data_IF_977090503176
#
_entry.id   IF_977090503176
#
_cell.length_a   1.000
_cell.length_b   1.000
_cell.length_c   1.000
_cell.angle_alpha   90.00
_cell.angle_beta   90.00
_cell.angle_gamma   90.00
#
_symmetry.space_group_name_H-M   'P 1'
#
loop_
_entity.id
_entity.type
_entity.pdbx_description
1 polymer ?
#
# COMPACT_ATOMS: atom_id res chain seq x y z
N UNK A 1 -24.54 9.69 -2.77
CA UNK A 1 -24.13 9.01 -1.37
C UNK A 1 -22.97 8.33 -2.00
N UNK A 2 -21.58 8.50 -1.88
CA UNK A 2 -20.46 7.46 -2.34
C UNK A 2 -20.44 6.40 -1.52
N UNK A 3 -20.13 5.55 -2.27
CA UNK A 3 -20.51 3.92 -2.14
C UNK A 3 -18.75 3.90 -1.68
N UNK A 4 -18.38 3.60 -0.08
CA UNK A 4 -16.93 3.50 0.19
C UNK A 4 -16.37 2.12 -0.14
N UNK A 5 -17.84 0.90 -0.34
CA UNK A 5 -17.56 -0.58 -0.77
C UNK A 5 -16.69 -0.18 -1.54
N UNK A 6 -17.17 0.38 -2.92
CA UNK A 6 -17.26 0.31 -4.32
C UNK A 6 -15.54 0.12 -4.80
N UNK A 7 -15.26 2.04 -3.60
CA UNK A 7 -14.13 2.34 -3.95
C UNK A 7 -12.85 1.23 -3.63
N UNK A 8 -13.05 0.65 -2.54
CA UNK A 8 -11.95 -0.41 -1.74
C UNK A 8 -11.82 -1.54 -2.99
N UNK A 9 -12.64 -2.05 -3.67
CA UNK A 9 -12.36 -2.80 -5.17
C UNK A 9 -11.75 -2.20 -5.49
N UNK A 10 -11.91 -0.98 -6.15
CA UNK A 10 -11.15 -0.64 -7.79
C UNK A 10 -9.77 0.22 -6.91
N UNK A 11 -9.17 -0.37 -5.88
CA UNK A 11 -7.63 -0.16 -5.28
C UNK A 11 -6.99 -1.04 -5.29
N UNK A 12 -5.79 -1.24 -5.42
CA UNK A 12 -5.05 -2.00 -5.06
C UNK A 12 -3.13 -1.88 -5.03
N UNK A 13 -2.62 -2.90 -4.32
CA UNK A 13 -1.45 -2.43 -4.46
C UNK A 13 -0.54 -3.33 -5.06
N UNK A 14 0.44 -2.64 -6.05
CA UNK A 14 1.22 -3.22 -6.55
C UNK A 14 2.55 -3.35 -6.07
N UNK A 15 3.51 -4.49 -6.13
CA UNK A 15 4.92 -4.65 -5.61
C UNK A 15 5.51 -4.88 -6.66
N UNK A 16 7.34 -4.72 -6.32
CA UNK A 16 8.55 -4.97 -7.23
C UNK A 16 9.65 -5.05 -6.02
N UNK A 17 10.10 -6.38 -6.09
CA UNK A 17 11.96 -6.12 -5.31
C UNK A 17 12.78 -5.51 -6.10
N UNK A 18 13.62 -5.13 -5.19
CA UNK A 18 14.74 -3.56 -6.22
C UNK A 18 15.47 -4.94 -6.55
N UNK A 19 16.30 -4.54 -7.88
CA UNK A 19 17.13 -5.63 -8.93
C UNK A 19 18.41 -5.58 -7.67
N UNK A 20 18.99 -4.34 -7.28
CA UNK A 20 20.23 -4.58 -6.15
C UNK A 20 20.07 -5.42 -4.86
N UNK A 21 18.62 -5.24 -4.47
CA UNK A 21 18.76 -6.04 -2.91
C UNK A 21 17.40 -6.49 -2.98
N UNK A 22 17.41 -7.76 -3.29
CA UNK A 22 15.78 -8.74 -2.63
C UNK A 22 15.09 -8.07 -1.12
N UNK A 23 15.71 -7.79 -0.23
CA UNK A 23 15.28 -7.35 0.68
C UNK A 23 14.38 -5.91 0.39
N UNK A 24 14.33 -5.41 -0.76
CA UNK A 24 13.75 -3.77 -0.57
C UNK A 24 12.84 -3.99 -1.59
N UNK A 25 11.44 -3.82 -1.21
CA UNK A 25 10.67 -3.86 -1.54
C UNK A 25 9.47 -2.46 -1.80
N UNK A 26 9.78 -2.41 -3.11
CA UNK A 26 8.64 -0.77 -3.65
C UNK A 26 7.53 -0.94 -3.98
N UNK A 27 6.76 -0.60 -2.95
CA UNK A 27 5.17 -0.60 -2.88
C UNK A 27 4.29 0.56 -3.87
N UNK A 28 3.29 0.45 -4.36
CA UNK A 28 2.57 1.35 -5.44
C UNK A 28 1.09 0.68 -4.88
N UNK A 29 0.48 2.06 -4.54
CA UNK A 29 -1.32 2.52 -4.72
C UNK A 29 -1.77 2.50 -5.88
N UNK A 30 -2.22 1.63 -6.39
CA UNK A 30 -3.31 2.00 -7.47
C UNK A 30 -4.41 2.05 -7.43
N UNK A 31 -5.36 3.29 -7.88
CA UNK A 31 -6.68 3.82 -7.90
C UNK A 31 -7.24 3.59 -9.03
N UNK A 32 -8.34 3.15 -9.49
CA UNK A 32 -8.90 3.27 -10.64
C UNK A 32 -10.83 4.12 -10.52
N UNK A 33 -11.35 4.19 -9.43
CA UNK A 33 -12.43 5.17 -9.08
C UNK A 33 -12.51 6.27 -9.50
N UNK A 34 -13.26 6.63 -9.65
CA UNK A 34 -14.04 8.30 -10.33
C UNK A 34 -13.18 9.35 -9.02
N UNK A 35 -13.36 9.08 -7.71
CA UNK A 35 -12.42 10.02 -6.64
C UNK A 35 -11.09 9.98 -6.89
N UNK A 36 -10.31 11.13 -6.19
CA UNK A 36 -8.73 10.93 -5.80
C UNK A 36 -8.31 10.23 -4.76
N UNK A 37 -7.26 9.46 -4.22
CA UNK A 37 -6.59 9.12 -3.15
C UNK A 37 -6.50 10.75 -2.29
N UNK A 38 -6.55 10.77 -1.42
CA UNK A 38 -5.59 11.75 -0.63
C UNK A 38 -4.40 10.98 -0.58
N UNK A 39 -3.35 12.68 -0.49
CA UNK A 39 -1.84 12.22 -0.85
C UNK A 39 -1.44 11.78 0.05
N UNK A 40 -1.86 11.38 1.10
CA UNK A 40 -1.50 11.09 2.18
C UNK A 40 -2.06 9.23 2.44
N UNK A 41 -1.05 8.37 2.71
CA UNK A 41 -0.99 6.68 3.18
C UNK A 41 -0.09 6.71 4.25
N UNK A 42 -1.05 5.83 4.40
CA UNK A 42 -0.48 4.69 6.14
C UNK A 42 -0.21 3.63 5.44
N UNK A 43 0.84 3.30 5.87
CA UNK A 43 1.79 1.80 6.00
C UNK A 43 1.62 0.87 6.70
N UNK A 44 1.40 -0.26 6.85
CA UNK A 44 1.90 -0.88 8.19
C UNK A 44 3.07 -2.41 6.80
N UNK A 45 3.97 -2.36 7.27
CA UNK A 45 4.99 -3.95 6.51
C UNK A 45 4.43 -4.81 6.76
N UNK A 46 4.03 -5.61 7.57
CA UNK A 46 4.11 -6.79 8.71
C UNK A 46 4.84 -6.71 9.27
N UNK A 47 5.89 -6.15 9.35
CA UNK A 47 7.14 -6.85 10.18
C UNK A 47 7.33 -5.91 11.30
N UNK A 48 6.90 -4.93 11.43
CA UNK A 48 6.20 -4.62 12.66
C UNK A 48 6.16 -2.62 12.87
N UNK A 49 7.30 -2.58 11.37
CA UNK A 49 7.44 -0.97 11.10
C UNK A 49 6.11 -0.51 10.27
N UNK A 50 5.62 0.96 10.66
CA UNK A 50 4.50 1.56 10.17
C UNK A 50 5.55 2.93 9.90
N UNK A 51 4.82 3.11 8.46
CA UNK A 51 5.21 5.01 7.99
C UNK A 51 3.77 5.33 7.23
N UNK A 52 3.81 6.82 7.40
CA UNK A 52 3.06 7.40 6.75
C UNK A 52 3.69 8.55 5.58
N UNK A 53 3.47 8.21 4.33
CA UNK A 53 4.17 8.95 3.52
C UNK A 53 2.93 9.75 2.59
N UNK A 54 3.40 10.42 1.61
CA UNK A 54 3.29 11.39 0.98
C UNK A 54 3.18 11.10 -0.64
N UNK A 55 1.72 10.81 -1.20
CA UNK A 55 2.28 9.83 -2.69
C UNK A 55 1.88 8.54 -2.72
N UNK A 56 1.54 7.77 -3.71
CA UNK A 56 1.03 6.25 -3.99
C UNK A 56 2.25 5.45 -3.86
N UNK A 57 3.31 5.47 -3.92
CA UNK A 57 4.79 4.75 -3.75
C UNK A 57 5.27 4.94 -2.63
N UNK A 58 5.91 4.04 -2.37
CA UNK A 58 7.15 3.72 -0.63
C UNK A 58 7.75 2.72 -0.69
N UNK A 59 9.09 2.91 -0.57
CA UNK A 59 10.20 1.86 -0.35
C UNK A 59 10.24 1.50 0.84
N UNK A 60 10.67 0.02 1.50
CA UNK A 60 10.67 -0.92 2.31
C UNK A 60 11.61 -1.46 1.97
N UNK A 61 12.73 -1.87 3.14
CA UNK A 61 13.47 -2.61 3.30
C UNK A 61 13.45 -3.29 4.85
N UNK A 62 12.98 -4.93 4.08
CA UNK A 62 13.03 -5.78 5.28
C UNK A 62 14.41 -6.19 6.06
N UNK A 63 14.59 -6.26 7.17
CA UNK A 63 15.78 -6.83 7.65
C UNK A 63 15.83 -8.58 7.60
N UNK A 64 14.46 -9.12 7.41
CA UNK A 64 14.99 -10.89 7.54
C UNK A 64 14.18 -11.00 6.07
N UNK A 65 14.56 -12.84 5.62
CA UNK A 65 13.46 -13.14 4.15
C UNK A 65 12.22 -13.99 5.11
N UNK A 66 11.12 -13.84 4.34
CA UNK A 66 9.78 -14.28 4.47
C UNK A 66 8.74 -13.71 4.27
N UNK A 67 7.73 -14.53 4.46
CA UNK A 67 6.53 -13.97 3.52
C UNK A 67 5.79 -12.75 4.90
N UNK A 68 4.91 -11.31 4.16
CA UNK A 68 4.51 -10.60 4.70
C UNK A 68 3.34 -9.93 3.87
N UNK A 69 2.79 -9.50 5.06
CA UNK A 69 1.43 -8.70 4.19
C UNK A 69 1.47 -7.56 4.69
N UNK A 70 1.82 -6.48 3.62
CA UNK A 70 1.67 -4.91 3.96
C UNK A 70 0.22 -4.67 3.58
N UNK A 71 0.46 -3.57 4.45
CA UNK A 71 -1.63 -2.96 4.42
C UNK A 71 -1.52 -1.26 4.16
N UNK A 72 -1.86 -1.02 3.18
CA UNK A 72 -2.08 0.23 3.22
C UNK A 72 -3.46 0.90 3.75
N UNK A 73 -3.46 1.73 4.62
CA UNK A 73 -4.83 2.41 4.82
C UNK A 73 -4.76 3.73 4.29
N UNK A 74 -5.94 3.74 3.28
CA UNK A 74 -6.42 5.21 2.69
C UNK A 74 -6.96 5.71 2.81
N UNK A 75 -7.42 6.86 2.21
CA UNK A 75 -8.79 8.05 2.38
C UNK A 75 -8.51 8.46 0.88
N UNK A 76 -9.87 8.59 0.36
CA UNK A 76 -10.48 8.85 -0.54
C UNK A 76 -10.48 10.45 -0.88
N UNK A 77 -10.76 11.39 -1.83
CA UNK A 77 -11.24 12.78 -1.56
C UNK A 77 -12.48 12.85 -1.47
N UNK A 78 -13.67 11.76 -1.67
CA UNK A 78 -14.87 11.50 -1.33
C UNK A 78 -15.01 11.04 0.51
N UNK A 79 -13.98 11.38 0.97
CA UNK A 79 -13.58 11.03 2.67
C UNK A 79 -14.12 9.51 2.99
N UNK A 80 -14.02 8.57 2.25
CA UNK A 80 -13.91 7.60 2.73
C UNK A 80 -12.61 7.01 3.16
N UNK A 81 -12.21 6.10 4.01
CA UNK A 81 -11.13 5.53 4.50
C UNK A 81 -11.51 3.75 4.47
N UNK A 82 -10.17 3.23 3.74
CA UNK A 82 -10.50 1.75 3.89
C UNK A 82 -9.01 1.24 3.75
N UNK A 83 -8.74 0.04 3.86
CA UNK A 83 -7.50 -0.48 3.97
C UNK A 83 -7.12 -1.78 2.95
N UNK A 84 -6.04 -1.28 1.98
CA UNK A 84 -6.02 -2.51 0.69
C UNK A 84 -4.59 -3.46 1.54
N UNK A 85 -4.30 -4.58 1.15
CA UNK A 85 -3.54 -5.74 1.53
C UNK A 85 -3.00 -5.95 0.20
N UNK A 86 -1.52 -6.46 0.50
CA UNK A 86 -0.69 -7.37 -0.35
C UNK A 86 0.49 -8.21 0.39
N UNK A 87 0.18 -9.20 0.00
CA UNK A 87 1.29 -10.39 0.15
C UNK A 87 2.58 -10.13 -0.49
N UNK A 88 3.74 -10.46 0.19
CA UNK A 88 4.98 -10.11 -0.46
C UNK A 88 5.87 -11.62 -0.13
N UNK A 89 6.34 -12.39 -0.90
CA UNK A 89 7.66 -13.02 -0.48
C UNK A 89 8.68 -12.38 -0.79
N UNK A 90 9.78 -12.45 0.21
CA UNK A 90 10.92 -11.56 0.53
C UNK A 90 12.11 -12.78 0.86
N UNK A 91 12.70 -12.85 -0.52
CA UNK A 91 13.71 -13.87 -0.48
C UNK A 91 15.75 -13.05 -0.49
#
# INVERSE_FOLDING_TARGET
>A
MVDCLGESFLTNIEHSTSAQNAMIVSFTVGHSGEQQLNNSIKWNFGDGAQRTVSGTTVEHTYAQAGTYTAIATVTSSGGCTFDVKETVDVQ
#
